data_IF_610439958841
#
_entry.id   IF_610439958841
#
_cell.length_a   1.000
_cell.length_b   1.000
_cell.length_c   1.000
_cell.angle_alpha   90.00
_cell.angle_beta   90.00
_cell.angle_gamma   90.00
#
_symmetry.space_group_name_H-M   'P 1'
#
loop_
_entity.id
_entity.type
_entity.pdbx_description
1 polymer ?
#
# COMPACT_ATOMS: atom_id res chain seq x y z
N UNK A 1 13.39 -0.48 -23.41
CA UNK A 1 12.81 0.64 -22.59
C UNK A 1 13.55 1.68 -22.10
N UNK A 2 13.16 2.67 -22.62
CA UNK A 2 13.67 3.68 -21.93
C UNK A 2 13.14 4.20 -20.14
N UNK A 3 14.49 5.14 -20.34
CA UNK A 3 14.25 5.55 -18.65
C UNK A 3 12.43 5.90 -17.91
N UNK A 4 12.37 7.26 -18.97
CA UNK A 4 11.16 7.54 -18.66
C UNK A 4 9.63 6.37 -18.69
N UNK A 5 9.80 5.43 -19.18
CA UNK A 5 8.50 4.37 -19.37
C UNK A 5 9.06 3.33 -18.11
N UNK A 6 9.92 3.08 -17.61
CA UNK A 6 10.04 2.22 -16.57
C UNK A 6 9.71 3.24 -15.10
N UNK A 7 10.22 4.38 -15.07
CA UNK A 7 9.82 5.51 -14.00
C UNK A 7 8.56 6.00 -14.45
N UNK A 8 7.73 5.93 -15.35
CA UNK A 8 5.91 5.74 -15.05
C UNK A 8 5.42 4.63 -14.61
N UNK A 9 6.14 3.85 -15.32
CA UNK A 9 5.08 2.45 -14.82
C UNK A 9 5.45 2.33 -13.00
N UNK A 10 6.74 2.37 -12.84
CA UNK A 10 6.94 2.62 -11.41
C UNK A 10 6.10 3.47 -10.09
N UNK A 11 5.85 4.27 -10.72
CA UNK A 11 5.38 5.54 -10.33
C UNK A 11 3.55 4.60 -10.31
N UNK A 12 3.26 4.51 -11.06
CA UNK A 12 1.72 3.57 -11.14
C UNK A 12 1.14 2.91 -10.31
N UNK A 13 2.66 2.15 -9.41
CA UNK A 13 2.36 1.20 -8.45
C UNK A 13 2.00 1.78 -6.97
N UNK A 14 2.35 3.00 -7.03
CA UNK A 14 1.74 4.06 -6.47
C UNK A 14 1.14 4.75 -6.02
N UNK A 15 0.29 4.89 -6.97
CA UNK A 15 -0.94 5.51 -7.25
C UNK A 15 -2.15 4.83 -6.94
N UNK A 16 -2.69 4.92 -5.32
CA UNK A 16 -4.00 3.90 -4.80
C UNK A 16 -5.33 4.61 -4.85
N UNK A 17 -6.15 4.35 -5.71
CA UNK A 17 -7.54 4.46 -5.47
C UNK A 17 -8.32 4.69 -4.39
N UNK A 18 -8.47 6.04 -4.39
CA UNK A 18 -9.39 5.85 -2.57
C UNK A 18 -10.90 5.62 -3.08
N UNK A 19 -11.27 3.78 -2.44
CA UNK A 19 -12.62 3.75 -2.77
C UNK A 19 -13.55 4.11 -1.64
N UNK A 20 -13.23 4.51 -0.10
CA UNK A 20 -14.05 5.02 1.04
C UNK A 20 -12.91 5.53 1.83
N UNK A 21 -13.57 6.19 2.78
CA UNK A 21 -12.67 6.83 3.88
C UNK A 21 -11.63 5.51 4.35
N UNK A 22 -10.47 5.94 4.45
CA UNK A 22 -9.51 4.79 5.15
C UNK A 22 -9.52 3.68 4.34
N UNK A 23 -10.07 3.40 2.98
CA UNK A 23 -10.16 2.09 2.62
C UNK A 23 -9.43 2.80 0.71
N UNK A 24 -8.37 1.98 0.27
CA UNK A 24 -8.14 2.07 -1.22
C UNK A 24 -7.58 0.98 -1.61
N UNK A 25 -6.80 0.80 -3.02
CA UNK A 25 -7.21 0.07 -3.71
C UNK A 25 -6.31 0.04 -4.86
N UNK A 26 -5.58 -1.17 -5.22
CA UNK A 26 -4.58 -1.02 -6.81
C UNK A 26 -5.07 -1.65 -7.16
N UNK A 27 -4.92 -1.39 -8.65
CA UNK A 27 -5.96 -2.22 -9.57
C UNK A 27 -5.37 -3.55 -10.09
N UNK A 28 -4.18 -4.01 -9.88
CA UNK A 28 -3.51 -4.63 -10.33
C UNK A 28 -2.92 -4.64 -11.89
N UNK A 29 -1.62 -4.53 -11.69
CA UNK A 29 -1.19 -4.27 -13.05
C UNK A 29 -0.10 -5.42 -13.65
N UNK A 30 -0.02 -6.49 -14.23
CA UNK A 30 1.16 -7.30 -14.41
C UNK A 30 2.57 -6.66 -14.68
N UNK A 31 3.11 -6.50 -14.37
CA UNK A 31 4.17 -5.90 -14.99
C UNK A 31 5.07 -6.97 -15.35
N UNK A 32 5.24 -7.82 -15.66
CA UNK A 32 6.10 -8.63 -15.56
C UNK A 32 6.76 -9.90 -14.83
N UNK A 33 5.90 -9.98 -13.71
CA UNK A 33 6.08 -10.93 -12.60
C UNK A 33 4.99 -11.72 -12.46
N UNK A 34 4.82 -12.51 -11.90
CA UNK A 34 3.96 -13.16 -11.31
C UNK A 34 3.16 -13.17 -9.90
N UNK A 35 4.33 -12.73 -9.04
CA UNK A 35 4.36 -12.62 -7.88
C UNK A 35 4.50 -10.89 -7.29
N UNK A 36 3.42 -10.39 -6.62
CA UNK A 36 4.07 -9.17 -5.96
C UNK A 36 5.36 -8.85 -5.39
N UNK A 37 6.11 -7.98 -5.61
CA UNK A 37 7.87 -7.80 -4.69
C UNK A 37 7.01 -7.26 -3.15
N UNK A 38 7.00 -7.77 -2.79
CA UNK A 38 7.31 -7.29 -1.01
C UNK A 38 7.36 -6.15 -0.78
N UNK A 39 8.34 -5.52 -1.65
CA UNK A 39 8.82 -4.00 -1.24
C UNK A 39 7.44 -2.95 -2.04
N UNK A 40 7.26 -3.38 -2.79
CA UNK A 40 5.93 -2.51 -3.57
C UNK A 40 4.40 -2.87 -2.64
N UNK A 41 4.25 -3.69 -2.09
CA UNK A 41 3.10 -4.05 -1.15
C UNK A 41 3.27 -3.23 0.60
N UNK A 42 4.65 -3.14 1.10
CA UNK A 42 5.30 -2.28 2.15
C UNK A 42 4.62 -1.06 1.18
N UNK A 43 5.67 -0.32 0.55
CA UNK A 43 5.51 1.43 0.07
C UNK A 43 3.93 1.35 -0.28
N UNK A 44 3.69 0.19 -0.66
CA UNK A 44 1.50 0.69 -0.99
C UNK A 44 0.77 0.84 0.47
N UNK A 45 1.04 -0.04 1.86
CA UNK A 45 0.73 0.42 2.93
C UNK A 45 1.35 1.43 3.54
N UNK A 46 2.38 2.41 3.25
CA UNK A 46 2.90 3.52 3.95
C UNK A 46 2.73 4.41 3.11
N UNK A 47 1.97 4.31 1.73
CA UNK A 47 1.83 5.21 1.30
C UNK A 47 0.15 5.36 1.76
N UNK A 48 -0.74 4.68 1.57
CA UNK A 48 -2.26 4.40 2.35
C UNK A 48 -2.35 4.91 4.04
N UNK A 49 -1.31 4.54 4.62
CA UNK A 49 -1.62 5.36 5.64
C UNK A 49 -1.45 6.72 5.86
N UNK A 50 -0.08 7.36 4.92
CA UNK A 50 -0.01 8.91 4.95
C UNK A 50 -1.33 9.19 4.40
N UNK A 51 -1.69 8.84 3.28
CA UNK A 51 -3.24 9.43 3.01
C UNK A 51 -4.28 9.52 4.05
N UNK A 52 -4.35 8.77 5.01
CA UNK A 52 -5.25 9.22 5.85
C UNK A 52 -4.52 10.23 7.23
N UNK A 53 -3.60 11.15 7.12
CA UNK A 53 -2.79 11.90 7.90
C UNK A 53 -3.00 13.33 7.14
N UNK A 54 -3.53 13.91 7.86
CA UNK A 54 -3.54 15.53 7.38
C UNK A 54 -2.38 16.46 7.77
N UNK A 55 -1.28 16.23 8.81
CA UNK A 55 -0.62 16.86 8.83
C UNK A 55 0.76 15.83 8.49
N UNK A 56 2.24 17.20 8.10
CA UNK A 56 3.60 16.77 8.01
C UNK A 56 4.07 15.59 8.98
N UNK A 57 3.83 14.17 8.97
CA UNK A 57 4.49 13.72 10.39
C UNK A 57 5.31 12.56 9.07
N UNK A 58 6.42 11.82 9.21
CA UNK A 58 7.98 10.97 8.82
C UNK A 58 7.53 9.86 9.59
N UNK A 59 7.21 8.77 8.87
CA UNK A 59 7.67 7.43 9.34
C UNK A 59 8.60 7.49 9.82
N UNK A 60 8.71 7.21 11.19
CA UNK A 60 10.40 6.39 11.89
C UNK A 60 10.21 5.80 12.22
N UNK A 61 8.77 4.21 12.42
CA UNK A 61 8.78 2.79 12.56
C UNK A 61 8.05 2.65 11.86
N UNK A 62 8.52 1.11 11.19
CA UNK A 62 7.42 0.77 9.91
C UNK A 62 8.10 -0.99 10.71
N UNK A 63 6.99 -1.53 11.12
CA UNK A 63 6.74 -3.09 11.47
C UNK A 63 5.52 -3.78 10.67
N UNK A 64 5.98 -4.78 9.77
CA UNK A 64 4.90 -5.87 9.20
C UNK A 64 5.10 -6.91 9.31
N UNK A 65 4.31 -7.94 8.21
CA UNK A 65 4.35 -9.46 8.10
C UNK A 65 4.03 -9.55 7.01
N UNK A 66 4.06 -10.63 6.33
CA UNK A 66 3.76 -10.95 4.93
C UNK A 66 3.07 -12.63 5.13
N UNK A 67 1.80 -12.34 5.09
CA UNK A 67 0.81 -13.61 5.32
C UNK A 67 0.76 -14.51 4.32
N UNK A 68 0.98 -14.23 3.00
CA UNK A 68 0.57 -14.93 1.91
C UNK A 68 1.30 -14.27 0.99
N UNK A 69 1.44 -14.69 -0.87
CA UNK A 69 1.78 -14.32 -1.73
C UNK A 69 1.00 -13.32 -2.27
N UNK A 70 1.55 -12.20 -2.63
CA UNK A 70 0.57 -11.21 -3.60
C UNK A 70 0.72 -12.16 -4.97
N UNK A 71 -0.70 -11.66 -5.63
CA UNK A 71 -1.01 -11.63 -7.41
C UNK A 71 -0.95 -11.05 -7.55
N UNK A 72 -0.02 -10.54 -8.85
CA UNK A 72 0.44 -8.76 -9.85
C UNK A 72 -1.09 -8.83 -10.05
N UNK A 73 -1.59 -9.72 -10.81
CA UNK A 73 -2.94 -9.78 -11.63
C UNK A 73 -4.26 -9.15 -11.47
N UNK A 74 -4.32 -9.30 -9.43
CA UNK A 74 -5.43 -9.02 -8.88
C UNK A 74 -4.62 -7.77 -8.34
N UNK A 75 -6.59 -6.87 -8.12
CA UNK A 75 -6.31 -5.89 -6.98
C UNK A 75 -6.23 -6.23 -5.50
N UNK A 76 -5.56 -5.08 -5.37
CA UNK A 76 -4.97 -5.28 -3.74
C UNK A 76 -5.97 -4.19 -3.10
N UNK A 77 -6.83 -4.52 -1.97
CA UNK A 77 -7.54 -3.50 -1.21
C UNK A 77 -6.59 -3.64 -0.04
N UNK A 78 -6.58 -1.82 0.39
CA UNK A 78 -5.67 -1.67 1.60
C UNK A 78 -6.81 -1.42 2.56
N UNK A 79 -6.95 -1.40 3.51
CA UNK A 79 -7.84 -1.19 4.65
C UNK A 79 -7.06 -0.47 6.01
N UNK A 80 -7.20 0.81 6.07
CA UNK A 80 -6.57 1.49 7.41
C UNK A 80 -7.31 1.84 8.64
N UNK A 81 -7.06 1.30 9.69
CA UNK A 81 -7.42 1.86 10.97
C UNK A 81 -6.54 2.80 11.89
N UNK A 82 -6.99 3.59 11.81
CA UNK A 82 -6.60 4.95 12.51
C UNK A 82 -6.40 4.62 14.14
N UNK A 83 -4.70 4.14 14.75
CA UNK A 83 -5.37 3.87 16.11
C UNK A 83 -4.64 4.83 17.07
N UNK A 84 -4.24 5.80 16.29
CA UNK A 84 -3.69 6.96 17.42
C UNK A 84 -3.55 8.36 16.59
N UNK A 85 -4.06 9.32 16.74
CA UNK A 85 -4.04 10.87 16.33
C UNK A 85 -3.55 11.50 17.66
N UNK A 86 -2.25 11.22 17.49
CA UNK A 86 -1.73 12.84 18.90
C UNK A 86 -0.69 13.85 18.30
N UNK A 87 -0.23 15.15 19.17
CA UNK A 87 0.28 15.79 18.55
C UNK A 87 1.65 15.25 18.10
N UNK A 88 2.00 14.84 18.85
CA UNK A 88 3.74 14.02 18.85
C UNK A 88 3.78 13.07 17.98
N UNK A 89 2.81 11.77 18.16
CA UNK A 89 2.90 10.98 17.75
C UNK A 89 1.91 10.22 16.77
N UNK A 90 1.00 9.48 15.84
CA UNK A 90 0.40 8.93 15.17
C UNK A 90 0.60 7.53 14.44
N UNK A 91 -0.07 6.70 14.64
CA UNK A 91 -0.23 5.41 14.66
C UNK A 91 -1.14 4.97 13.80
N UNK A 92 -1.15 4.22 12.70
CA UNK A 92 -1.79 3.66 11.67
C UNK A 92 -1.63 2.23 11.67
N UNK A 93 -2.46 1.31 11.24
CA UNK A 93 -2.11 -0.05 11.23
C UNK A 93 -3.02 -0.59 9.59
N UNK A 94 -2.60 -1.18 8.78
CA UNK A 94 -2.91 -1.21 7.58
C UNK A 94 -3.07 -2.47 7.20
N UNK A 95 -4.39 -3.05 6.29
CA UNK A 95 -4.09 -4.14 6.00
C UNK A 95 -4.58 -4.60 4.41
N UNK A 96 -3.12 -5.36 3.92
CA UNK A 96 -3.64 -5.48 2.65
C UNK A 96 -4.22 -6.84 2.31
N UNK A 97 -5.19 -6.95 1.30
CA UNK A 97 -6.01 -7.99 1.17
C UNK A 97 -6.43 -8.27 -0.44
N UNK A 98 -6.14 -9.15 -0.69
CA UNK A 98 -6.68 -9.46 -2.06
C UNK A 98 -8.13 -10.97 -2.16
N UNK A 99 -8.93 -10.97 -2.69
CA UNK A 99 -10.33 -12.03 -2.76
C UNK A 99 -9.92 -12.30 -1.22
N UNK A 100 -10.47 -11.25 -0.52
CA UNK A 100 -11.12 -11.69 0.97
C UNK A 100 -9.80 -12.47 1.93
N UNK A 101 -8.63 -12.71 1.41
CA UNK A 101 -7.46 -12.80 1.99
C UNK A 101 -6.68 -11.93 2.55
N UNK A 102 -6.11 -11.75 3.49
CA UNK A 102 -4.81 -10.96 3.95
C UNK A 102 -3.72 -11.69 4.08
N UNK A 103 -3.29 -10.68 2.97
CA UNK A 103 -1.90 -11.08 2.72
C UNK A 103 -0.62 -10.29 3.26
N UNK A 104 -1.24 -9.07 3.89
CA UNK A 104 0.10 -8.42 4.81
C UNK A 104 -0.58 -7.89 5.84
N UNK A 105 -0.13 -7.65 7.06
CA UNK A 105 -0.06 -6.67 8.05
C UNK A 105 1.12 -5.54 8.39
#
# INVERSE_FOLDING_TARGET
MNKKSVLKKSLELFELEKIDRDIFSWNGKNVGYKRIFGGQVMAQTLIAAYKTIDVEHFAHSYHSYFLRPGDMDKSITFTVDRIRDGKSFTTRSVKAIQELSLIHI
#
